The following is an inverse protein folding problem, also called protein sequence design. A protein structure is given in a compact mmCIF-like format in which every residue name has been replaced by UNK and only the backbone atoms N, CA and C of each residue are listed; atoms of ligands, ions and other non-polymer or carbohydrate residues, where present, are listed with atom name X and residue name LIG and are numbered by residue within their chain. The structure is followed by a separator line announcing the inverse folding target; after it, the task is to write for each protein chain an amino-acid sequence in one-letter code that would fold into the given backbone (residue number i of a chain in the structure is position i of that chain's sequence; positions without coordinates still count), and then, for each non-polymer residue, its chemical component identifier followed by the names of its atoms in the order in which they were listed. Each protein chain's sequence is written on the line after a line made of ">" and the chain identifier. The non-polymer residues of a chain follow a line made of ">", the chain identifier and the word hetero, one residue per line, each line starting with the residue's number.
data_IF_852895823387
#
_entry.id   IF_852895823387
#
_cell.length_a   1.000
_cell.length_b   1.000
_cell.length_c   1.000
_cell.angle_alpha   90.00
_cell.angle_beta   90.00
_cell.angle_gamma   90.00
#
_symmetry.space_group_name_H-M   'P 1'
#
loop_
_entity.id
_entity.type
_entity.pdbx_description
1 polymer ?
#
# COMPACT_ATOMS: atom_id res chain seq x y z
N UNK A 1 45.37 52.43 -22.20
CA UNK A 1 45.38 51.58 -21.05
C UNK A 1 43.56 51.30 -22.47
N UNK A 2 43.81 49.65 -23.08
CA UNK A 2 42.38 49.54 -23.84
C UNK A 2 41.26 49.23 -22.85
N UNK A 3 40.09 50.41 -22.52
CA UNK A 3 38.77 49.86 -21.86
C UNK A 3 38.37 48.41 -22.09
N UNK A 4 38.63 47.96 -21.40
CA UNK A 4 38.19 46.10 -21.90
C UNK A 4 36.84 45.11 -22.40
N UNK A 5 36.22 46.46 -21.98
CA UNK A 5 34.52 46.47 -21.84
C UNK A 5 33.82 47.39 -22.51
N UNK A 6 33.43 47.33 -24.13
CA UNK A 6 32.86 48.10 -24.83
C UNK A 6 31.57 47.64 -25.00
N UNK A 7 31.00 46.84 -23.55
CA UNK A 7 29.60 46.64 -23.56
C UNK A 7 29.36 46.12 -21.93
N UNK A 8 27.72 45.87 -21.70
CA UNK A 8 27.97 45.50 -20.32
C UNK A 8 28.42 44.24 -20.42
N UNK A 9 29.01 44.33 -18.47
CA UNK A 9 29.37 42.64 -18.54
C UNK A 9 28.55 41.72 -18.08
N UNK A 10 28.72 40.35 -19.88
CA UNK A 10 27.82 39.57 -19.58
C UNK A 10 27.31 38.76 -18.28
N UNK A 11 28.05 38.57 -17.54
CA UNK A 11 28.34 37.70 -15.89
C UNK A 11 27.46 39.11 -15.17
N UNK A 12 27.69 39.60 -15.09
CA UNK A 12 27.00 41.00 -14.77
C UNK A 12 24.95 40.75 -15.31
N UNK A 13 25.18 40.79 -16.35
CA UNK A 13 23.83 41.00 -17.07
C UNK A 13 22.79 39.31 -16.69
N UNK A 14 23.71 38.33 -16.64
CA UNK A 14 23.08 37.23 -16.41
C UNK A 14 22.69 37.06 -15.08
N UNK A 15 23.34 37.82 -13.80
CA UNK A 15 22.84 37.27 -12.25
C UNK A 15 21.81 38.75 -12.38
N UNK A 16 21.63 39.79 -12.82
CA UNK A 16 20.32 40.81 -12.77
C UNK A 16 18.99 40.43 -13.88
N UNK A 17 19.73 39.11 -14.71
CA UNK A 17 18.14 38.49 -15.93
C UNK A 17 17.86 37.42 -14.49
N UNK A 18 18.52 36.73 -13.71
CA UNK A 18 18.33 35.48 -12.88
C UNK A 18 16.80 36.06 -11.71
N UNK A 19 18.04 37.26 -11.42
CA UNK A 19 17.41 38.15 -10.02
C UNK A 19 15.85 38.18 -10.43
N UNK A 20 15.98 39.06 -11.68
CA UNK A 20 14.37 39.56 -12.27
C UNK A 20 13.42 38.18 -12.47
N UNK A 21 14.12 37.07 -13.02
CA UNK A 21 12.95 36.16 -13.57
C UNK A 21 12.71 35.57 -11.94
N UNK A 22 13.23 35.48 -11.12
CA UNK A 22 12.83 34.99 -9.60
C UNK A 22 12.17 36.10 -9.19
N UNK A 23 12.15 36.95 -8.69
CA UNK A 23 11.45 37.67 -8.52
C UNK A 23 9.92 37.74 -9.39
N UNK A 24 10.11 38.08 -10.88
CA UNK A 24 8.99 37.48 -11.71
C UNK A 24 7.98 36.08 -11.51
N UNK A 25 9.02 35.41 -10.86
CA UNK A 25 8.43 34.23 -11.05
C UNK A 25 7.68 34.13 -8.98
N UNK A 26 8.16 34.89 -8.01
CA UNK A 26 7.91 35.43 -7.04
C UNK A 26 6.26 36.02 -6.79
N UNK A 27 6.78 37.16 -7.58
CA UNK A 27 5.59 37.90 -7.95
C UNK A 27 4.12 37.36 -8.69
N UNK A 28 4.38 36.52 -9.56
CA UNK A 28 3.10 35.76 -10.23
C UNK A 28 2.51 35.25 -9.62
N UNK A 29 3.22 33.93 -8.83
CA UNK A 29 3.01 32.63 -7.59
C UNK A 29 1.90 33.52 -6.71
N UNK A 30 2.90 34.73 -6.07
CA UNK A 30 2.04 35.74 -4.93
C UNK A 30 0.29 36.21 -5.74
N UNK A 31 0.51 36.65 -7.12
CA UNK A 31 -0.60 37.11 -7.73
C UNK A 31 -1.53 35.94 -7.70
N UNK A 32 -1.18 34.84 -8.49
CA UNK A 32 -1.85 33.15 -8.54
C UNK A 32 -2.45 32.98 -7.25
N UNK A 33 -1.99 33.15 -6.03
CA UNK A 33 -2.25 32.64 -4.87
C UNK A 33 -3.34 33.96 -4.22
N UNK A 34 -3.11 34.98 -4.66
CA UNK A 34 -4.54 36.16 -4.46
C UNK A 34 -5.78 35.54 -5.32
N UNK A 35 -5.62 35.48 -6.37
CA UNK A 35 -6.50 35.01 -7.17
C UNK A 35 -7.68 34.08 -7.29
N UNK A 36 -6.43 32.76 -6.78
CA UNK A 36 -6.68 31.79 -6.04
C UNK A 36 -7.47 31.86 -4.93
N UNK A 37 -7.32 32.21 -3.92
CA UNK A 37 -7.79 32.68 -2.55
C UNK A 37 -9.18 33.42 -2.99
N UNK A 38 -9.12 34.42 -3.80
CA UNK A 38 -10.23 35.50 -4.36
C UNK A 38 -11.52 34.58 -4.92
N UNK A 39 -11.15 33.77 -5.79
CA UNK A 39 -11.78 32.88 -6.11
C UNK A 39 -12.38 30.92 -5.49
N UNK A 40 -11.92 31.39 -4.27
CA UNK A 40 -12.38 29.93 -3.52
C UNK A 40 -13.56 30.23 -3.26
N UNK A 41 -14.46 28.93 -3.63
CA UNK A 41 -15.55 28.76 -2.81
C UNK A 41 -15.31 28.14 -2.11
N UNK A 42 -16.37 28.78 -0.68
CA UNK A 42 -16.20 28.32 0.95
C UNK A 42 -17.74 27.65 1.31
N UNK A 43 -18.68 27.39 0.16
CA UNK A 43 -19.91 26.91 0.71
C UNK A 43 -19.84 25.20 0.97
N UNK A 44 -20.35 25.59 2.39
CA UNK A 44 -20.29 24.31 3.05
C UNK A 44 -21.29 23.11 2.49
N UNK A 45 -22.30 23.19 1.40
CA UNK A 45 -23.16 22.30 0.93
C UNK A 45 -21.89 21.66 -0.45
N UNK A 46 -21.26 22.68 -0.82
CA UNK A 46 -20.09 22.22 -2.19
C UNK A 46 -19.40 21.38 -1.78
N UNK A 47 -18.63 21.66 -0.43
CA UNK A 47 -17.28 21.35 0.51
C UNK A 47 -17.98 19.52 0.62
N UNK A 48 -18.98 19.68 1.23
CA UNK A 48 -19.36 18.30 1.76
C UNK A 48 -19.93 17.59 0.44
N UNK A 49 -20.57 17.72 -0.56
CA UNK A 49 -20.30 17.32 -1.69
C UNK A 49 -18.92 16.97 -2.44
N UNK A 50 -18.16 17.58 -2.50
CA UNK A 50 -17.06 17.32 -2.90
C UNK A 50 -16.27 15.72 -1.81
N UNK A 51 -16.28 16.21 -0.22
CA UNK A 51 -15.78 15.13 0.05
C UNK A 51 -16.52 13.70 -0.06
N UNK A 52 -17.82 13.86 -0.09
CA UNK A 52 -18.79 12.64 -0.49
C UNK A 52 -17.95 12.19 -1.54
N UNK A 53 -18.00 12.76 -2.33
CA UNK A 53 -17.35 12.25 -4.27
C UNK A 53 -15.69 11.98 -3.57
N UNK A 54 -14.59 12.51 -3.04
CA UNK A 54 -13.36 12.02 -2.46
C UNK A 54 -13.32 10.86 -1.97
N UNK A 55 -14.54 10.58 -1.07
CA UNK A 55 -14.00 9.70 0.22
C UNK A 55 -14.78 8.43 -0.90
N UNK A 56 -15.49 8.20 -1.34
CA UNK A 56 -16.40 7.31 -2.57
C UNK A 56 -14.98 7.01 -3.71
N UNK A 57 -14.72 7.82 -4.25
CA UNK A 57 -13.54 7.59 -4.81
C UNK A 57 -12.30 7.35 -4.34
N UNK A 58 -11.84 7.45 -3.22
CA UNK A 58 -10.78 6.83 -2.55
C UNK A 58 -10.99 5.51 -1.84
N UNK A 59 -12.46 5.18 -1.26
CA UNK A 59 -12.49 3.85 -1.05
C UNK A 59 -12.62 2.88 -2.07
N UNK A 60 -13.15 3.36 -3.37
CA UNK A 60 -12.87 2.78 -4.36
C UNK A 60 -11.24 2.19 -4.77
N UNK A 61 -10.41 2.90 -5.10
CA UNK A 61 -9.20 3.48 -4.81
C UNK A 61 -8.62 2.18 -3.88
N UNK A 62 -8.55 2.12 -2.58
CA UNK A 62 -8.31 1.57 -1.79
C UNK A 62 -8.82 0.33 -1.75
N UNK A 63 -9.79 -0.18 -2.15
CA UNK A 63 -10.09 -1.18 -2.36
C UNK A 63 -10.16 -2.33 -3.77
N UNK A 64 -9.20 -1.47 -4.67
CA UNK A 64 -8.42 -1.69 -6.26
C UNK A 64 -7.03 -1.86 -5.56
N UNK A 65 -6.43 -1.13 -5.09
CA UNK A 65 -5.24 -1.12 -4.15
C UNK A 65 -5.17 -2.60 -3.51
N UNK A 66 -5.82 -2.64 -2.36
CA UNK A 66 -6.02 -4.11 -1.54
C UNK A 66 -6.34 -4.96 -2.36
N UNK A 67 -7.13 -5.16 -3.48
CA UNK A 67 -6.91 -6.71 -4.30
C UNK A 67 -6.44 -6.76 -5.16
N UNK A 68 -5.13 -5.44 -5.53
CA UNK A 68 -4.09 -5.63 -6.70
C UNK A 68 -2.84 -6.28 -5.52
N UNK A 69 -2.87 -5.47 -4.49
CA UNK A 69 -1.80 -6.88 -3.25
C UNK A 69 -1.84 -7.83 -3.14
N UNK A 70 -3.15 -8.20 -2.54
CA UNK A 70 -3.71 -9.36 -2.38
C UNK A 70 -3.17 -10.42 -3.71
N UNK A 71 -3.84 -9.91 -5.13
CA UNK A 71 -3.41 -10.72 -6.05
C UNK A 71 -1.87 -11.32 -6.34
N UNK A 72 -1.24 -9.65 -6.09
CA UNK A 72 0.16 -9.87 -6.06
C UNK A 72 0.87 -10.45 -5.38
N UNK A 73 0.26 -10.95 -4.15
CA UNK A 73 1.22 -11.84 -2.67
C UNK A 73 0.76 -13.43 -3.43
N UNK A 74 -0.54 -13.27 -3.83
CA UNK A 74 -0.88 -14.70 -4.40
C UNK A 74 -0.24 -15.17 -5.43
N UNK A 75 0.28 -14.06 -6.75
CA UNK A 75 1.19 -14.63 -7.68
C UNK A 75 2.60 -15.00 -7.18
N UNK A 76 3.03 -14.01 -6.10
CA UNK A 76 4.48 -14.69 -5.24
C UNK A 76 4.11 -15.70 -5.07
N UNK A 77 3.12 -16.20 -4.33
CA UNK A 77 3.49 -17.79 -3.00
C UNK A 77 3.12 -19.01 -4.77
N UNK A 78 2.55 -18.10 -5.57
CA UNK A 78 1.59 -19.40 -6.85
C UNK A 78 3.58 -19.46 -7.20
N UNK A 79 4.17 -18.48 -7.64
CA UNK A 79 5.57 -18.17 -8.07
C UNK A 79 6.25 -19.20 -7.47
N UNK A 80 6.79 -18.81 -5.92
CA UNK A 80 7.38 -20.04 -5.26
C UNK A 80 7.09 -21.47 -4.96
N UNK A 81 6.07 -21.88 -5.29
CA UNK A 81 5.70 -23.20 -4.83
C UNK A 81 5.59 -23.60 -6.82
N UNK A 82 5.41 -22.65 -7.64
CA UNK A 82 5.98 -23.71 -8.92
C UNK A 82 7.44 -23.73 -9.34
N UNK A 83 8.14 -22.50 -8.06
CA UNK A 83 9.91 -23.15 -8.38
C UNK A 83 9.84 -24.53 -8.03
N UNK A 84 9.54 -24.75 -6.77
CA UNK A 84 9.56 -25.79 -5.51
C UNK A 84 8.93 -26.87 -6.95
N UNK A 85 9.54 -28.27 -6.99
CA UNK A 85 9.13 -29.26 -7.93
C UNK A 85 8.30 -30.29 -7.17
N UNK A 86 7.01 -29.49 -6.84
CA UNK A 86 5.79 -30.21 -6.44
C UNK A 86 4.92 -30.54 -7.55
N UNK A 87 4.43 -32.05 -7.35
CA UNK A 87 3.81 -32.45 -8.82
C UNK A 87 2.96 -31.63 -9.05
N UNK A 88 2.71 -31.22 -10.15
CA UNK A 88 1.12 -30.53 -10.52
C UNK A 88 0.24 -31.38 -9.69
N UNK A 89 -0.40 -30.71 -8.71
CA UNK A 89 -1.83 -31.61 -8.37
C UNK A 89 -2.62 -31.42 -9.54
N UNK A 90 -2.51 -32.63 -9.94
CA UNK A 90 -3.18 -33.67 -10.98
C UNK A 90 -4.69 -32.66 -10.74
N UNK A 91 -5.15 -31.93 -12.02
CA UNK A 91 -6.56 -32.05 -12.48
C UNK A 91 -7.64 -32.80 -11.44
N UNK A 92 -8.19 -32.10 -10.30
CA UNK A 92 -8.97 -33.26 -9.31
C UNK A 92 -9.75 -34.37 -10.17
N UNK A 93 -9.30 -35.45 -9.85
CA UNK A 93 -10.06 -36.63 -10.92
C UNK A 93 -11.22 -36.64 -10.28
N UNK A 94 -12.37 -37.12 -11.06
CA UNK A 94 -13.39 -37.36 -10.34
C UNK A 94 -13.46 -38.16 -9.92
N UNK A 95 -13.87 -37.96 -8.36
CA UNK A 95 -13.58 -39.08 -7.11
C UNK A 95 -15.04 -39.65 -7.08
N UNK A 96 -15.23 -41.11 -7.27
CA UNK A 96 -16.68 -41.29 -7.14
C UNK A 96 -16.91 -41.78 -5.67
N UNK A 97 -18.57 -41.36 -5.81
CA UNK A 97 -18.91 -41.20 -3.84
C UNK A 97 -18.01 -42.07 -3.12
N UNK A 98 -18.15 -43.85 -3.58
CA UNK A 98 -17.39 -44.75 -2.82
C UNK A 98 -15.90 -44.27 -2.32
N UNK A 99 -15.04 -43.71 -3.12
CA UNK A 99 -13.69 -43.13 -2.72
C UNK A 99 -13.98 -42.06 -1.81
N UNK A 100 -15.15 -40.98 -1.75
CA UNK A 100 -14.92 -40.00 -1.04
C UNK A 100 -15.59 -40.66 0.83
N UNK A 101 -16.40 -41.64 0.58
CA UNK A 101 -17.11 -42.40 1.79
C UNK A 101 -16.03 -43.42 2.58
N UNK A 102 -15.23 -43.47 1.75
CA UNK A 102 -13.77 -44.41 2.44
C UNK A 102 -12.81 -43.61 2.84
N UNK A 103 -12.50 -42.54 2.10
CA UNK A 103 -11.64 -41.35 2.64
C UNK A 103 -12.03 -40.85 4.37
N UNK A 104 -13.61 -40.49 3.96
CA UNK A 104 -14.00 -40.36 5.12
C UNK A 104 -14.23 -41.05 6.08
N UNK A 105 -14.33 -41.84 6.10
CA UNK A 105 -14.13 -43.39 7.64
C UNK A 105 -12.83 -43.37 7.48
N UNK A 106 -11.87 -42.92 6.87
CA UNK A 106 -10.53 -43.11 7.30
C UNK A 106 -9.91 -42.39 8.00
N UNK A 107 -10.60 -40.91 7.64
CA UNK A 107 -10.25 -39.63 8.46
C UNK A 107 -10.76 -39.63 10.09
N UNK A 108 -12.09 -40.30 9.75
CA UNK A 108 -12.59 -40.47 11.17
C UNK A 108 -11.84 -41.35 11.93
N UNK A 109 -11.59 -42.70 11.63
CA UNK A 109 -10.59 -43.89 12.12
C UNK A 109 -9.19 -43.04 12.99
N UNK A 110 -8.53 -42.19 11.44
CA UNK A 110 -7.70 -41.72 12.42
C UNK A 110 -7.84 -40.22 13.64
N UNK A 111 -8.90 -39.49 13.63
CA UNK A 111 -9.12 -38.77 14.67
C UNK A 111 -9.65 -39.34 15.66
N UNK A 112 -9.91 -40.67 15.67
CA UNK A 112 -10.74 -41.31 16.92
C UNK A 112 -9.47 -42.39 17.73
N UNK A 113 -7.84 -42.58 16.62
CA UNK A 113 -7.18 -43.16 17.20
C UNK A 113 -6.62 -41.83 18.12
N UNK A 114 -5.89 -42.25 19.48
CA UNK A 114 -5.64 -41.22 20.74
C UNK A 114 -4.89 -40.32 20.23
N UNK A 115 -4.89 -39.11 19.43
CA UNK A 115 -3.59 -38.03 19.33
C UNK A 115 -3.76 -37.16 20.97
N UNK A 116 -3.36 -37.71 22.22
CA UNK A 116 -3.47 -37.16 22.99
C UNK A 116 -1.77 -36.37 23.74
N UNK A 117 -1.06 -36.75 22.94
CA UNK A 117 0.10 -36.24 22.68
C UNK A 117 0.44 -34.90 22.90
N UNK A 118 0.02 -33.95 22.01
CA UNK A 118 0.71 -32.90 21.41
C UNK A 118 -0.15 -31.71 21.36
N UNK A 119 -1.18 -31.46 22.51
CA UNK A 119 -2.16 -30.46 22.64
C UNK A 119 -1.16 -29.06 23.80
N UNK A 120 -0.07 -28.40 22.63
CA UNK A 120 0.65 -27.84 24.16
C UNK A 120 0.02 -26.74 24.79
N UNK A 121 0.34 -27.10 26.09
CA UNK A 121 -0.31 -26.56 27.21
C UNK A 121 -0.71 -25.21 27.22
N UNK A 122 -1.88 -24.35 26.80
CA UNK A 122 -2.68 -23.44 27.04
C UNK A 122 -1.38 -22.60 28.03
N UNK A 123 -1.76 -20.98 27.54
CA UNK A 123 -1.27 -19.93 28.50
C UNK A 123 -2.34 -19.91 29.63
N UNK A 124 -3.49 -20.79 29.98
CA UNK A 124 -4.39 -21.21 31.26
C UNK A 124 -3.87 -22.12 32.18
N UNK A 125 -3.10 -22.85 31.81
CA UNK A 125 -1.98 -23.93 32.69
C UNK A 125 -0.55 -23.43 33.47
N UNK A 126 0.16 -22.52 32.68
CA UNK A 126 1.34 -21.38 32.71
C UNK A 126 1.21 -20.51 33.49
N UNK A 127 1.01 -19.64 34.53
CA UNK A 127 0.93 -18.44 34.56
C UNK A 127 2.16 -17.61 33.56
N UNK A 128 2.01 -16.46 33.27
CA UNK A 128 3.21 -15.74 33.12
C UNK A 128 3.97 -14.97 33.74
N UNK A 129 5.04 -14.98 33.68
CA UNK A 129 6.05 -14.67 34.17
C UNK A 129 6.49 -13.39 34.83
N UNK A 130 6.61 -12.74 35.83
CA UNK A 130 6.08 -10.83 35.34
C UNK A 130 7.48 -10.52 35.09
N UNK A 131 7.96 -9.33 34.17
CA UNK A 131 8.64 -8.74 34.10
C UNK A 131 9.94 -7.99 35.10
N UNK A 132 10.68 -8.09 36.06
CA UNK A 132 11.69 -8.08 37.27
C UNK A 132 12.21 -6.98 36.34
N UNK A 133 12.30 -6.06 35.38
CA UNK A 133 13.05 -5.00 35.13
C UNK A 133 12.02 -4.01 34.76
N UNK A 134 10.71 -4.16 35.17
CA UNK A 134 9.83 -3.24 35.73
C UNK A 134 9.44 -2.66 36.92
N UNK A 135 10.01 -2.62 38.26
CA UNK A 135 10.41 -2.08 38.75
C UNK A 135 10.90 -1.00 39.88
#
# INVERSE_FOLDING_TARGET
>A
MPKKFQGENTKSAAARARRAEAKAAADARRHKELEDAYWKDEDKHVMRKEQRKEEKEKRRLEQLERKKETQRLLEEEDSKLKGGKAPRVAVPSKVTRAQIEETLRRDHQHKEAPEQAEKAKSHLEVPLEENVNRL
#
